data_IF_913086433960
#
_entry.id   IF_913086433960
#
_cell.length_a   1.000
_cell.length_b   1.000
_cell.length_c   1.000
_cell.angle_alpha   90.00
_cell.angle_beta   90.00
_cell.angle_gamma   90.00
#
_symmetry.space_group_name_H-M   'P 1'
#
loop_
_entity.id
_entity.type
_entity.pdbx_description
1 polymer ?
#
# COMPACT_ATOMS: atom_id res chain seq x y z
N UNK A 1 8.12 -50.78 -47.60
CA UNK A 1 7.87 -50.28 -46.15
C UNK A 1 7.29 -48.80 -45.98
N UNK A 2 6.69 -48.67 -46.57
CA UNK A 2 4.98 -48.03 -45.91
C UNK A 2 5.66 -47.04 -44.75
N UNK A 3 5.11 -45.50 -44.60
CA UNK A 3 4.63 -44.84 -43.66
C UNK A 3 4.69 -42.98 -44.18
N UNK A 4 3.16 -43.35 -44.53
CA UNK A 4 2.79 -41.93 -44.69
C UNK A 4 2.37 -41.65 -43.31
N UNK A 5 2.26 -40.84 -41.95
CA UNK A 5 1.37 -39.68 -42.24
C UNK A 5 2.04 -38.72 -41.99
N UNK A 6 1.46 -37.40 -41.69
CA UNK A 6 -0.13 -36.70 -41.18
C UNK A 6 0.35 -35.60 -41.71
N UNK A 7 -0.57 -34.61 -42.35
CA UNK A 7 -0.88 -33.27 -42.52
C UNK A 7 -0.70 -32.64 -41.14
N UNK A 8 -0.02 -31.22 -41.86
CA UNK A 8 -0.24 -29.95 -41.03
C UNK A 8 -1.40 -29.22 -41.06
N UNK A 9 -2.39 -29.05 -39.93
CA UNK A 9 -3.27 -28.60 -39.20
C UNK A 9 -2.73 -27.23 -38.66
N UNK A 10 -3.02 -26.46 -39.23
CA UNK A 10 -2.34 -24.71 -38.46
C UNK A 10 -3.79 -24.65 -37.81
N UNK A 11 -3.03 -24.71 -36.23
CA UNK A 11 -4.58 -24.77 -35.28
C UNK A 11 -3.68 -23.06 -35.08
N UNK A 12 -4.52 -22.19 -35.22
CA UNK A 12 -4.89 -21.01 -35.01
C UNK A 12 -5.23 -20.87 -33.61
N UNK A 13 -4.46 -19.73 -32.64
CA UNK A 13 -3.96 -20.04 -31.57
C UNK A 13 -5.41 -19.18 -30.92
N UNK A 14 -6.32 -19.77 -30.14
CA UNK A 14 -7.43 -18.81 -29.68
C UNK A 14 -7.22 -18.14 -28.81
N UNK A 15 -5.98 -17.85 -28.18
CA UNK A 15 -5.66 -16.85 -26.88
C UNK A 15 -5.46 -15.79 -26.76
N UNK A 16 -5.91 -15.28 -28.77
CA UNK A 16 -5.86 -14.07 -28.76
C UNK A 16 -7.63 -13.69 -28.29
N UNK A 17 -7.60 -13.78 -26.82
CA UNK A 17 -9.21 -13.27 -26.93
C UNK A 17 -9.31 -13.00 -25.51
N UNK A 18 -9.43 -11.90 -24.74
CA UNK A 18 -9.88 -10.94 -23.75
C UNK A 18 -8.72 -10.09 -22.60
N UNK A 19 -8.03 -10.06 -23.26
CA UNK A 19 -7.33 -8.65 -22.36
C UNK A 19 -8.92 -8.09 -21.92
N UNK A 20 -9.29 -8.42 -20.89
CA UNK A 20 -10.27 -7.27 -20.50
C UNK A 20 -9.06 -5.95 -19.89
N UNK A 21 -10.47 -4.89 -20.79
CA UNK A 21 -9.63 -3.73 -19.70
C UNK A 21 -9.59 -3.54 -18.30
N UNK A 22 -8.67 -4.37 -18.02
CA UNK A 22 -8.03 -4.54 -16.40
C UNK A 22 -7.13 -2.66 -16.13
N UNK A 23 -7.84 -2.17 -15.54
CA UNK A 23 -6.32 -0.84 -15.08
C UNK A 23 -5.60 -1.31 -14.41
N UNK A 24 -4.26 -0.59 -14.83
CA UNK A 24 -2.82 -1.23 -14.25
C UNK A 24 -3.19 -1.11 -12.67
N UNK A 25 -1.87 -2.05 -11.81
CA UNK A 25 -2.20 -2.43 -10.68
C UNK A 25 -1.68 -0.66 -10.27
N UNK A 26 -2.20 -0.42 -8.81
CA UNK A 26 -2.42 0.63 -8.17
C UNK A 26 -0.87 1.49 -8.02
N UNK A 27 0.36 0.38 -8.18
CA UNK A 27 1.52 0.88 -8.02
C UNK A 27 1.84 1.22 -9.06
N UNK A 28 1.58 0.76 -10.07
CA UNK A 28 1.89 1.84 -12.15
C UNK A 28 1.40 2.35 -11.90
N UNK A 29 0.08 2.88 -11.77
CA UNK A 29 -0.49 4.25 -12.40
C UNK A 29 -0.37 5.13 -11.56
N UNK A 30 0.48 4.89 -9.68
CA UNK A 30 0.71 5.87 -9.32
C UNK A 30 2.16 6.56 -9.30
N UNK A 31 2.94 5.57 -9.69
CA UNK A 31 4.68 5.56 -10.41
C UNK A 31 4.28 6.53 -11.78
N UNK A 32 3.64 5.87 -12.92
CA UNK A 32 3.34 6.93 -13.79
C UNK A 32 2.86 7.96 -13.60
N UNK A 33 2.02 8.41 -12.70
CA UNK A 33 1.58 9.32 -12.50
C UNK A 33 2.62 10.58 -11.79
N UNK A 34 3.67 9.97 -10.61
CA UNK A 34 4.48 10.93 -10.11
C UNK A 34 5.39 11.08 -11.10
N UNK A 35 5.95 9.45 -12.53
CA UNK A 35 6.88 10.09 -13.23
C UNK A 35 6.79 11.06 -14.03
N UNK A 36 5.50 11.87 -14.56
CA UNK A 36 4.42 12.58 -15.01
C UNK A 36 4.53 14.07 -14.76
N UNK A 37 4.20 14.18 -13.65
CA UNK A 37 4.15 15.40 -12.87
C UNK A 37 5.27 15.85 -12.18
N UNK A 38 6.19 14.91 -11.65
CA UNK A 38 7.36 15.41 -10.88
C UNK A 38 7.08 15.20 -9.20
N UNK A 39 7.97 14.70 -8.40
CA UNK A 39 7.72 14.16 -6.95
C UNK A 39 7.04 15.36 -6.20
N UNK A 40 7.33 16.47 -6.16
CA UNK A 40 7.23 17.56 -5.69
C UNK A 40 5.44 17.87 -5.71
N UNK A 41 5.07 17.67 -6.69
CA UNK A 41 3.72 17.72 -7.34
C UNK A 41 3.11 16.89 -6.56
N UNK A 42 3.64 15.26 -7.37
CA UNK A 42 3.12 14.44 -7.01
C UNK A 42 2.44 14.36 -4.89
N UNK A 43 3.76 14.83 -4.26
CA UNK A 43 3.54 14.75 -2.64
C UNK A 43 2.75 16.36 -2.20
N UNK A 44 2.29 17.18 -3.48
CA UNK A 44 2.10 18.60 -2.77
C UNK A 44 0.46 18.64 -1.97
N UNK A 45 0.19 19.43 -0.92
CA UNK A 45 -1.01 19.12 0.07
C UNK A 45 -2.31 19.19 -0.50
N UNK A 46 -1.99 19.73 -1.99
CA UNK A 46 -3.05 20.34 -2.57
C UNK A 46 -4.00 19.34 -3.89
N UNK A 47 -2.93 17.90 -4.19
CA UNK A 47 -2.57 17.41 -4.92
C UNK A 47 -4.01 16.09 -4.72
N UNK A 48 -4.90 16.27 -5.31
CA UNK A 48 -5.68 15.13 -4.96
C UNK A 48 -7.00 15.74 -3.94
N UNK A 49 -6.96 16.57 -3.86
CA UNK A 49 -8.13 17.41 -2.86
C UNK A 49 -9.02 16.98 -2.40
N UNK A 50 -9.40 15.37 -1.92
CA UNK A 50 -10.60 14.67 -1.51
C UNK A 50 -9.76 13.75 -0.45
N UNK A 51 -10.66 13.23 0.71
CA UNK A 51 -10.18 12.19 1.72
C UNK A 51 -10.27 11.11 1.19
N UNK A 52 -9.10 10.44 1.27
CA UNK A 52 -8.63 9.08 1.24
C UNK A 52 -8.41 8.35 2.39
N UNK A 53 -8.50 7.23 2.40
CA UNK A 53 -8.38 6.06 3.55
C UNK A 53 -7.22 5.22 3.31
N UNK A 54 -6.26 4.73 3.92
CA UNK A 54 -5.36 4.20 3.87
C UNK A 54 -5.13 2.98 4.66
N UNK A 55 -5.74 2.10 4.33
CA UNK A 55 -5.75 0.57 5.85
C UNK A 55 -4.97 -0.25 5.14
N UNK A 56 -4.17 -1.03 6.30
CA UNK A 56 -2.89 -1.41 7.08
C UNK A 56 -3.38 -2.76 7.80
N UNK A 57 -2.86 -3.59 6.96
CA UNK A 57 -3.17 -5.15 8.07
C UNK A 57 -1.61 -5.25 8.02
N UNK A 58 -1.85 -6.26 9.18
CA UNK A 58 -0.05 -6.44 9.42
C UNK A 58 -0.32 -7.93 10.38
N UNK A 59 0.69 -8.53 10.67
CA UNK A 59 0.85 -9.81 11.06
C UNK A 59 2.50 -9.84 11.31
N UNK A 60 2.48 -10.10 12.35
CA UNK A 60 4.02 -9.93 13.27
C UNK A 60 4.69 -11.53 12.81
N UNK A 61 5.68 -11.25 12.88
CA UNK A 61 6.45 -12.57 12.60
C UNK A 61 6.22 -13.56 14.08
N UNK A 62 6.31 -14.94 14.30
CA UNK A 62 6.18 -15.45 15.03
C UNK A 62 7.11 -15.52 16.54
N UNK A 63 8.34 -15.41 16.10
CA UNK A 63 9.27 -15.19 16.94
C UNK A 63 9.44 -13.60 18.21
N UNK A 64 8.75 -12.89 17.26
CA UNK A 64 9.03 -11.38 17.60
C UNK A 64 8.02 -11.29 18.95
N UNK A 65 8.75 -10.53 20.28
CA UNK A 65 8.14 -10.79 21.58
C UNK A 65 6.96 -9.94 21.44
N UNK A 66 5.93 -10.43 22.46
CA UNK A 66 4.58 -9.73 22.33
C UNK A 66 4.48 -8.28 22.70
N UNK A 67 6.00 -7.91 23.73
CA UNK A 67 5.89 -6.87 24.29
C UNK A 67 6.65 -5.74 22.60
N UNK A 68 7.58 -6.54 22.03
CA UNK A 68 7.99 -5.57 20.58
C UNK A 68 6.86 -5.46 19.97
N UNK A 69 5.98 -6.17 19.59
CA UNK A 69 4.32 -6.21 18.88
C UNK A 69 3.90 -4.99 19.38
N UNK A 70 3.39 -4.57 20.42
CA UNK A 70 2.89 -3.46 21.35
C UNK A 70 3.61 -2.16 21.83
N UNK A 71 4.92 -2.14 21.43
CA UNK A 71 5.91 -0.96 21.48
C UNK A 71 5.45 -0.30 19.56
N UNK A 72 5.39 -1.94 18.92
CA UNK A 72 5.01 -0.99 17.50
C UNK A 72 3.85 -0.59 17.36
N UNK A 73 2.68 -1.35 17.65
CA UNK A 73 1.53 -1.05 17.61
C UNK A 73 1.30 0.77 18.15
N UNK A 74 2.09 0.81 19.40
CA UNK A 74 1.83 2.22 20.17
C UNK A 74 2.26 3.29 19.37
N UNK A 75 3.96 2.99 18.28
CA UNK A 75 4.94 4.18 17.56
C UNK A 75 3.66 4.15 16.67
N UNK A 76 2.64 3.24 15.75
CA UNK A 76 2.17 3.26 14.77
C UNK A 76 1.01 4.43 14.80
N UNK A 77 0.34 4.17 16.00
CA UNK A 77 -0.48 5.43 16.51
C UNK A 77 -0.01 6.65 16.77
N UNK A 78 1.22 6.83 17.21
CA UNK A 78 1.68 7.88 17.50
C UNK A 78 2.28 9.15 15.95
N UNK A 79 2.38 8.12 15.07
CA UNK A 79 2.50 8.74 13.23
C UNK A 79 1.45 9.88 13.42
N UNK A 80 0.57 10.22 13.91
CA UNK A 80 -0.50 10.90 13.19
C UNK A 80 -0.03 12.25 14.01
N UNK A 81 0.17 12.33 15.06
CA UNK A 81 1.10 13.66 16.24
C UNK A 81 2.55 13.67 15.73
N UNK A 82 3.99 12.46 15.60
CA UNK A 82 4.81 12.49 14.86
C UNK A 82 4.87 12.72 13.70
N UNK A 83 4.10 13.03 12.33
CA UNK A 83 4.28 13.20 11.44
C UNK A 83 4.05 13.99 10.78
N UNK A 84 4.82 15.32 11.15
CA UNK A 84 4.67 16.56 10.30
C UNK A 84 5.04 17.20 9.50
N UNK A 85 4.66 17.85 8.55
CA UNK A 85 4.55 18.77 7.49
C UNK A 85 4.43 20.36 7.93
N UNK A 86 5.82 21.23 7.65
CA UNK A 86 5.79 22.29 8.32
C UNK A 86 5.11 22.68 9.74
N UNK A 87 6.09 21.51 9.90
CA UNK A 87 5.63 22.08 11.58
C UNK A 87 4.07 21.63 12.24
N UNK A 88 3.73 20.97 11.48
CA UNK A 88 1.90 20.79 11.98
C UNK A 88 1.59 19.17 11.10
N UNK A 89 0.89 18.68 12.51
CA UNK A 89 -0.02 16.96 11.64
C UNK A 89 -0.41 16.75 10.53
N UNK A 90 -0.60 15.90 9.56
CA UNK A 90 -1.13 16.49 8.34
C UNK A 90 -1.74 14.67 8.30
N UNK A 91 -2.01 14.03 9.46
CA UNK A 91 -2.79 12.34 9.40
C UNK A 91 -4.36 12.95 10.17
N UNK A 92 -4.69 12.61 9.52
CA UNK A 92 -6.36 13.42 9.72
C UNK A 92 -6.83 12.70 10.90
N UNK A 93 -6.57 10.63 10.67
CA UNK A 93 -6.65 10.12 11.88
C UNK A 93 -6.02 8.68 11.50
N UNK A 94 -5.93 8.25 12.59
CA UNK A 94 -5.64 6.61 12.74
C UNK A 94 -6.31 5.38 14.05
N UNK A 95 -6.85 4.97 13.95
CA UNK A 95 -7.44 3.48 14.39
C UNK A 95 -6.93 2.37 14.26
N UNK A 96 -7.08 1.78 15.26
CA UNK A 96 -6.41 0.56 15.24
C UNK A 96 -6.90 -0.42 16.11
N UNK A 97 -7.17 -1.61 15.83
CA UNK A 97 -7.82 -3.20 15.93
C UNK A 97 -7.53 -4.19 15.81
N UNK A 98 -7.90 -5.27 16.51
CA UNK A 98 -7.21 -6.46 16.33
C UNK A 98 -8.42 -7.42 15.16
N UNK A 99 -7.87 -8.60 14.64
CA UNK A 99 -9.12 -9.25 13.76
C UNK A 99 -10.09 -10.14 14.25
N UNK A 100 -11.13 -10.18 14.57
CA UNK A 100 -12.16 -10.26 15.40
C UNK A 100 -13.13 -11.39 14.23
N UNK A 101 -13.01 -11.28 13.08
CA UNK A 101 -13.68 -12.09 12.26
C UNK A 101 -13.35 -13.41 12.32
N UNK A 102 -14.56 -14.01 12.60
CA UNK A 102 -14.30 -15.65 12.42
C UNK A 102 -14.80 -16.43 11.09
N UNK A 103 -14.61 -15.30 10.08
CA UNK A 103 -14.94 -16.28 8.76
C UNK A 103 -13.79 -16.53 8.08
N UNK A 104 -12.65 -17.31 8.67
CA UNK A 104 -11.67 -17.48 8.08
C UNK A 104 -10.95 -17.21 7.38
N UNK A 105 -11.59 -16.10 6.35
CA UNK A 105 -10.60 -15.18 5.31
C UNK A 105 -9.94 -13.76 5.90
N UNK A 106 -8.99 -14.23 7.02
CA UNK A 106 -8.58 -12.94 7.46
C UNK A 106 -7.35 -13.39 7.09
N UNK A 107 -6.80 -14.24 6.71
CA UNK A 107 -5.48 -14.84 5.91
C UNK A 107 -3.72 -14.39 6.59
N UNK A 108 -4.24 -14.79 8.27
CA UNK A 108 -3.26 -14.61 9.12
C UNK A 108 -3.47 -12.97 9.55
N UNK A 109 -3.80 -12.34 9.21
CA UNK A 109 -3.58 -10.86 9.60
C UNK A 109 -4.16 -10.76 10.87
N UNK A 110 -3.16 -9.77 11.88
CA UNK A 110 -3.91 -10.17 13.28
C UNK A 110 -4.22 -8.44 13.66
N UNK A 111 -3.71 -7.46 13.07
CA UNK A 111 -3.94 -6.08 13.29
C UNK A 111 -4.81 -5.37 11.79
N UNK A 112 -5.23 -4.44 12.40
CA UNK A 112 -5.83 -3.59 11.12
C UNK A 112 -5.47 -2.32 11.84
N UNK A 113 -4.96 -0.97 10.95
CA UNK A 113 -4.77 -0.06 11.24
C UNK A 113 -5.84 0.90 9.81
N UNK A 114 -6.29 2.32 10.27
CA UNK A 114 -7.50 2.30 9.40
C UNK A 114 -6.86 3.96 9.41
N UNK A 115 -6.47 4.51 8.59
CA UNK A 115 -5.86 6.33 8.31
C UNK A 115 -6.54 6.73 7.55
N UNK A 116 -6.89 8.09 7.97
CA UNK A 116 -7.16 9.41 7.01
C UNK A 116 -6.56 10.10 6.58
N UNK A 117 -6.30 10.54 5.51
CA UNK A 117 -5.62 11.85 4.99
C UNK A 117 -6.87 12.45 4.03
N UNK A 118 -6.59 13.91 4.05
CA UNK A 118 -7.18 15.10 3.50
C UNK A 118 -6.77 15.09 1.87
N UNK A 119 -5.83 14.46 1.42
CA UNK A 119 -5.58 14.66 0.13
C UNK A 119 -4.89 13.29 -0.24
N UNK A 120 -4.45 13.44 -1.53
CA UNK A 120 -3.62 12.01 -2.36
C UNK A 120 -2.40 12.49 -2.04
N UNK A 121 -1.65 13.54 -2.00
CA UNK A 121 -0.50 14.54 -1.85
C UNK A 121 -0.07 14.05 -0.10
N UNK A 122 -0.65 14.74 0.56
CA UNK A 122 -0.59 14.38 1.76
C UNK A 122 -0.53 12.36 1.91
N UNK A 123 -1.18 11.48 1.92
CA UNK A 123 -0.82 10.31 1.73
C UNK A 123 0.50 9.68 0.81
N UNK A 124 0.60 10.69 -0.46
CA UNK A 124 2.14 10.41 -1.02
C UNK A 124 3.00 10.53 0.05
N UNK A 125 3.13 11.83 0.41
CA UNK A 125 4.27 12.68 1.28
C UNK A 125 4.15 11.51 2.82
N UNK A 126 3.45 10.69 3.28
CA UNK A 126 3.63 9.85 3.88
C UNK A 126 4.03 8.46 3.35
N UNK A 127 3.93 8.27 2.64
CA UNK A 127 3.96 6.53 2.03
C UNK A 127 5.53 6.55 1.76
N UNK A 128 5.68 7.91 0.95
CA UNK A 128 7.00 8.10 0.22
C UNK A 128 7.38 6.73 -0.45
N UNK A 129 8.81 6.09 -0.79
CA UNK A 129 9.29 5.11 -1.36
C UNK A 129 7.91 3.49 -1.39
N UNK A 130 7.67 3.20 -2.31
CA UNK A 130 8.78 2.91 -3.30
C UNK A 130 8.69 4.30 -4.63
N UNK A 131 7.65 5.18 -4.37
CA UNK A 131 7.01 5.49 -5.67
C UNK A 131 7.79 7.20 -5.46
N UNK A 132 8.10 7.70 -4.35
CA UNK A 132 8.64 8.94 -4.21
C UNK A 132 10.40 8.27 -3.63
N UNK A 133 11.58 9.15 -4.29
CA UNK A 133 12.81 8.77 -4.04
C UNK A 133 13.72 10.27 -3.09
N UNK A 134 12.90 11.59 -3.62
CA UNK A 134 13.62 12.44 -3.11
C UNK A 134 12.87 12.77 -1.38
N UNK A 135 14.13 12.81 -0.69
CA UNK A 135 14.06 12.62 0.56
C UNK A 135 13.28 14.09 1.56
N UNK A 136 12.98 15.05 -0.22
CA UNK A 136 12.99 16.41 0.73
C UNK A 136 10.90 16.31 0.14
N UNK A 137 10.76 14.92 -0.37
CA UNK A 137 9.17 14.74 -1.07
C UNK A 137 8.73 13.87 -0.15
N UNK A 138 9.27 13.41 0.90
CA UNK A 138 8.58 12.21 1.89
C UNK A 138 9.20 12.21 2.93
N UNK A 139 7.78 11.75 4.55
CA UNK A 139 7.96 11.94 5.12
C UNK A 139 9.21 11.09 6.13
N UNK A 140 10.17 11.80 6.60
CA UNK A 140 11.34 10.93 7.48
C UNK A 140 10.65 10.03 8.69
N UNK A 141 9.96 10.63 9.46
CA UNK A 141 9.62 9.78 10.16
C UNK A 141 8.78 8.94 10.10
N UNK A 142 7.87 8.59 8.93
CA UNK A 142 6.99 7.36 8.37
C UNK A 142 7.84 6.52 7.81
N UNK A 143 9.31 6.91 7.10
CA UNK A 143 10.22 5.93 6.02
C UNK A 143 10.94 5.55 7.72
N UNK A 144 11.62 5.83 8.87
CA UNK A 144 12.12 5.37 9.44
C UNK A 144 11.49 4.26 10.42
N UNK A 145 9.80 4.71 10.29
CA UNK A 145 8.75 3.71 10.97
C UNK A 145 8.88 2.46 10.14
N UNK A 146 8.86 2.89 9.02
CA UNK A 146 8.82 1.35 8.10
C UNK A 146 10.31 0.38 8.09
N UNK A 147 11.15 1.01 8.39
CA UNK A 147 12.66 0.39 7.93
C UNK A 147 12.56 -0.12 9.96
N UNK A 148 11.92 0.32 11.19
CA UNK A 148 12.03 -0.10 11.97
C UNK A 148 11.11 -1.44 12.18
N UNK A 149 9.53 -1.27 11.37
CA UNK A 149 8.49 -2.83 11.87
C UNK A 149 8.79 -3.79 10.35
N UNK A 150 9.11 -3.02 9.61
CA UNK A 150 9.32 -4.29 8.24
C UNK A 150 10.08 -5.27 8.17
N UNK A 151 11.24 -5.43 9.55
CA UNK A 151 11.69 -6.66 9.57
C UNK A 151 11.09 -7.43 11.03
N UNK A 152 10.41 -6.98 11.58
CA UNK A 152 9.67 -7.72 12.57
C UNK A 152 8.20 -8.19 11.81
N UNK A 153 8.06 -7.98 10.55
CA UNK A 153 6.52 -8.73 9.68
C UNK A 153 6.95 -10.03 9.55
N UNK A 154 6.06 -11.18 9.54
CA UNK A 154 5.89 -11.89 8.90
C UNK A 154 6.21 -11.98 7.27
N UNK A 155 6.66 -13.40 6.34
CA UNK A 155 6.66 -12.75 5.13
C UNK A 155 5.21 -12.44 4.70
N UNK A 156 5.31 -11.80 3.85
CA UNK A 156 4.09 -10.76 2.89
C UNK A 156 3.20 -10.70 3.76
N UNK A 157 3.78 -10.33 5.74
CA UNK A 157 2.81 -10.11 6.99
C UNK A 157 2.64 -7.88 7.01
N UNK A 158 2.41 -7.71 5.45
CA UNK A 158 1.63 -6.52 5.33
C UNK A 158 0.86 -6.43 4.27
N UNK A 159 -0.13 -5.68 4.58
CA UNK A 159 -1.36 -5.33 3.25
C UNK A 159 -2.05 -4.29 3.43
N UNK A 160 -1.53 -3.55 2.62
CA UNK A 160 -2.26 -1.74 2.05
C UNK A 160 -3.03 -1.85 0.89
N UNK A 161 -3.89 -0.93 1.41
CA UNK A 161 -4.88 -0.94 0.58
C UNK A 161 -5.81 0.46 0.67
N UNK A 162 -5.87 1.31 -0.26
CA UNK A 162 -6.40 2.33 -0.44
C UNK A 162 -7.64 3.05 -1.03
N UNK A 163 -8.11 3.99 -0.77
CA UNK A 163 -9.44 4.18 -1.43
C UNK A 163 -10.38 5.40 -1.36
N UNK A 164 -11.09 6.13 -2.15
CA UNK A 164 -11.94 7.07 -1.52
C UNK A 164 -12.89 7.05 -1.16
N UNK A 165 -13.38 7.04 -0.10
CA UNK A 165 -14.85 7.02 0.02
C UNK A 165 -15.94 7.43 -1.00
N UNK A 166 -16.90 7.03 -1.01
CA UNK A 166 -17.87 7.18 -1.97
C UNK A 166 -17.98 6.99 -3.01
N UNK A 167 -16.54 6.92 -3.70
CA UNK A 167 -16.35 6.31 -4.90
C UNK A 167 -17.53 5.37 -5.33
N UNK A 168 -17.71 5.16 -6.69
CA UNK A 168 -19.04 4.42 -7.13
C UNK A 168 -18.27 3.66 -8.53
#
# INVERSE_FOLDING_TARGET
MNATPLTASQTTDPLAASAEYALPPATERLASRCAQIGEHAFTSRDYGAIPIRHIVLLRFANHVPTATRESMIERFLRLKDDCLRDGRPYIRSIEHGRQESGEGNGFGFEHAFFMTFDSEGDRNFYVGEPIVHDATCFDPVHHAFKAAIGPLLAPQGVLVFDFFPGAR
#
